data_IF_831825222751
#
_entry.id   IF_831825222751
#
_cell.length_a   1.000
_cell.length_b   1.000
_cell.length_c   1.000
_cell.angle_alpha   90.00
_cell.angle_beta   90.00
_cell.angle_gamma   90.00
#
_symmetry.space_group_name_H-M   'P 1'
#
loop_
_entity.id
_entity.type
_entity.pdbx_description
1 polymer ?
#
# COMPACT_ATOMS: atom_id res chain seq x y z
N UNK A 1 49.19 2.39 35.20
CA UNK A 1 47.59 1.70 35.35
C UNK A 1 46.60 2.83 35.34
N UNK A 2 46.18 3.78 35.86
CA UNK A 2 45.41 4.53 35.95
C UNK A 2 44.75 4.86 34.59
N UNK A 3 45.35 5.57 33.88
CA UNK A 3 45.02 6.17 32.28
C UNK A 3 44.26 4.97 31.65
N UNK A 4 45.13 3.92 31.72
CA UNK A 4 44.82 2.85 31.14
C UNK A 4 42.88 2.07 31.42
N UNK A 5 43.00 2.42 32.49
CA UNK A 5 41.31 2.27 32.98
C UNK A 5 40.39 3.35 32.62
N UNK A 6 40.95 4.54 33.38
CA UNK A 6 39.79 5.27 32.35
C UNK A 6 39.92 5.56 31.06
N UNK A 7 41.19 4.81 29.84
CA UNK A 7 40.23 5.15 28.59
C UNK A 7 39.76 3.79 28.20
N UNK A 8 39.27 2.69 28.84
CA UNK A 8 38.77 1.16 28.45
C UNK A 8 37.25 1.79 29.56
N UNK A 9 37.39 2.86 30.44
CA UNK A 9 36.06 3.01 30.71
C UNK A 9 35.58 4.00 29.89
N UNK A 10 36.15 5.06 28.93
CA UNK A 10 35.65 5.73 28.07
C UNK A 10 35.28 5.16 26.94
N UNK A 11 36.18 4.09 26.63
CA UNK A 11 36.01 3.33 25.09
C UNK A 11 34.44 2.46 25.39
N UNK A 12 34.10 2.20 26.76
CA UNK A 12 32.73 1.24 26.94
C UNK A 12 31.87 2.55 26.67
N UNK A 13 32.08 3.25 27.74
CA UNK A 13 30.90 4.30 27.22
C UNK A 13 30.24 5.10 25.60
N UNK A 14 31.67 5.26 24.69
CA UNK A 14 31.30 5.28 23.50
C UNK A 14 30.78 4.56 22.59
N UNK A 15 30.95 3.25 22.87
CA UNK A 15 30.12 1.72 22.37
C UNK A 15 28.81 2.03 22.58
N UNK A 16 28.69 2.33 23.89
CA UNK A 16 27.46 2.31 24.56
C UNK A 16 26.14 3.10 24.01
N UNK A 17 26.98 4.13 23.78
CA UNK A 17 26.42 6.06 22.55
C UNK A 17 25.75 5.55 21.30
N UNK A 18 27.34 4.48 20.59
CA UNK A 18 26.92 4.21 19.60
C UNK A 18 25.99 3.76 19.31
N UNK A 19 26.05 2.39 19.90
CA UNK A 19 24.76 2.00 19.64
C UNK A 19 23.45 2.20 20.03
N UNK A 20 23.11 2.97 21.20
CA UNK A 20 22.08 4.04 21.32
C UNK A 20 21.95 4.73 20.12
N UNK A 21 22.73 5.52 19.44
CA UNK A 21 22.29 6.09 18.09
C UNK A 21 22.13 5.37 17.14
N UNK A 22 22.47 3.91 17.13
CA UNK A 22 21.68 3.20 15.78
C UNK A 22 20.31 2.49 16.03
N UNK A 23 20.33 2.05 17.56
CA UNK A 23 19.14 1.84 18.17
C UNK A 23 17.87 2.94 18.07
N UNK A 24 17.91 4.15 18.21
CA UNK A 24 17.22 5.38 18.15
C UNK A 24 16.77 6.13 16.73
N UNK A 25 17.83 5.71 15.80
CA UNK A 25 17.75 5.87 14.25
C UNK A 25 16.66 6.04 13.58
N UNK A 26 16.04 7.24 13.36
CA UNK A 26 14.49 6.82 12.71
C UNK A 26 14.29 5.84 11.76
N UNK A 27 15.04 5.26 10.73
CA UNK A 27 14.94 4.52 9.82
C UNK A 27 15.36 2.92 10.02
N UNK A 28 16.35 3.05 10.67
CA UNK A 28 17.06 1.72 10.86
C UNK A 28 16.96 1.10 12.03
N UNK A 29 16.71 1.64 13.04
CA UNK A 29 16.62 1.61 14.34
C UNK A 29 14.93 0.69 15.01
N UNK A 30 14.95 0.58 16.35
CA UNK A 30 13.83 -0.38 16.70
C UNK A 30 12.49 0.66 16.16
N UNK A 31 12.19 1.69 15.72
CA UNK A 31 10.99 2.27 15.12
C UNK A 31 10.89 1.49 13.54
N UNK A 32 11.93 1.41 12.84
CA UNK A 32 11.91 0.67 11.74
C UNK A 32 11.77 -0.26 11.32
N UNK A 33 12.38 -1.34 12.59
CA UNK A 33 11.92 -2.72 12.35
C UNK A 33 10.30 -3.14 13.22
N UNK A 34 9.91 -2.01 13.69
CA UNK A 34 8.72 -2.09 14.46
C UNK A 34 7.65 -2.12 13.34
N UNK A 35 7.84 -0.84 12.87
CA UNK A 35 7.26 -0.45 11.49
C UNK A 35 7.26 -1.27 10.14
N UNK A 36 8.39 -2.25 9.82
CA UNK A 36 8.38 -3.01 8.71
C UNK A 36 7.71 -4.67 9.47
N UNK A 37 8.32 -5.11 10.88
CA UNK A 37 7.30 -6.16 10.83
C UNK A 37 5.49 -6.12 11.17
N UNK A 38 5.30 -4.55 11.34
CA UNK A 38 3.54 -4.51 11.57
C UNK A 38 2.75 -4.90 9.93
N UNK A 39 3.63 -4.14 9.47
CA UNK A 39 3.37 -3.23 7.81
C UNK A 39 3.86 -4.51 7.03
N UNK A 40 4.75 -5.67 6.79
CA UNK A 40 5.27 -6.80 5.95
C UNK A 40 3.97 -7.51 5.80
N UNK A 41 3.22 -7.96 7.15
CA UNK A 41 1.80 -8.98 6.91
C UNK A 41 0.92 -8.21 5.77
N UNK A 42 0.78 -7.49 6.46
CA UNK A 42 -0.82 -6.76 5.72
C UNK A 42 -0.36 -6.34 4.24
N UNK A 43 1.25 -6.08 3.44
CA UNK A 43 1.49 -5.63 2.45
C UNK A 43 1.26 -7.54 1.52
N UNK A 44 1.70 -8.67 2.62
CA UNK A 44 1.75 -9.48 1.76
C UNK A 44 0.38 -10.15 1.23
N UNK A 45 -0.26 -9.82 2.39
CA UNK A 45 -2.06 -10.23 2.21
C UNK A 45 -2.42 -8.70 0.95
N UNK A 46 -2.42 -7.08 0.81
CA UNK A 46 -2.64 -6.87 -0.43
C UNK A 46 -1.84 -7.33 -1.27
N UNK A 47 -0.67 -7.66 -1.16
CA UNK A 47 -0.23 -8.60 -2.71
C UNK A 47 -0.67 -9.56 -3.42
N UNK A 48 -1.43 -10.44 -2.49
CA UNK A 48 -2.38 -11.47 -2.98
C UNK A 48 -3.52 -11.21 -3.24
N UNK A 49 -4.07 -10.10 -3.31
CA UNK A 49 -5.09 -9.37 -3.99
C UNK A 49 -4.46 -8.75 -5.36
N UNK A 50 -3.32 -8.22 -5.01
CA UNK A 50 -2.67 -7.22 -6.62
C UNK A 50 -2.41 -8.14 -7.48
N UNK A 51 -1.74 -9.60 -6.94
CA UNK A 51 -1.43 -10.48 -7.97
C UNK A 51 -2.64 -11.21 -8.89
N UNK A 52 -4.04 -10.68 -8.77
CA UNK A 52 -5.38 -11.13 -9.68
C UNK A 52 -5.52 -9.66 -10.40
N UNK A 53 -4.70 -8.73 -10.35
CA UNK A 53 -5.43 -7.94 -11.01
C UNK A 53 -3.36 -6.72 -12.04
N UNK A 54 -3.55 -7.62 -13.48
CA UNK A 54 -2.49 -7.34 -13.71
C UNK A 54 -1.06 -7.84 -13.38
N UNK A 55 -0.77 -8.74 -12.59
CA UNK A 55 0.51 -9.00 -11.67
C UNK A 55 0.80 -8.10 -11.01
N UNK A 56 0.05 -7.29 -10.41
CA UNK A 56 0.43 -5.83 -9.61
C UNK A 56 1.16 -6.67 -8.17
N UNK A 57 2.21 -5.69 -7.92
CA UNK A 57 2.58 -6.14 -6.71
C UNK A 57 3.30 -4.67 -5.64
N UNK A 58 2.82 -4.61 -4.98
CA UNK A 58 2.83 -3.35 -4.23
C UNK A 58 4.58 -3.57 -3.15
N UNK A 59 5.02 -2.18 -2.96
CA UNK A 59 5.94 -2.69 -1.58
C UNK A 59 5.99 -1.14 -1.12
N UNK A 60 6.40 -1.44 0.08
CA UNK A 60 6.38 -0.12 1.14
C UNK A 60 7.68 -0.30 1.64
N UNK A 61 8.18 1.28 1.24
CA UNK A 61 9.86 1.66 1.67
C UNK A 61 9.75 2.70 3.25
N UNK A 62 10.47 1.81 4.27
CA UNK A 62 11.24 2.94 5.74
C UNK A 62 11.98 4.13 5.01
N UNK A 63 12.99 3.60 4.48
CA UNK A 63 14.16 4.18 4.04
C UNK A 63 14.25 5.91 4.15
N UNK A 64 13.07 6.11 3.37
CA UNK A 64 12.97 7.62 3.21
C UNK A 64 12.05 8.68 4.26
N UNK A 65 11.23 8.34 4.66
CA UNK A 65 10.15 7.70 4.93
C UNK A 65 8.94 7.09 4.75
N UNK A 66 7.88 6.63 4.38
CA UNK A 66 6.83 5.91 4.24
C UNK A 66 6.88 6.35 3.11
N UNK A 67 7.00 5.29 2.03
CA UNK A 67 7.36 5.51 0.73
C UNK A 67 6.43 4.15 -0.30
N UNK A 68 5.75 4.52 -1.05
CA UNK A 68 4.70 3.19 -1.62
C UNK A 68 5.06 3.20 -3.29
N UNK A 69 5.23 1.81 -3.63
CA UNK A 69 6.04 1.61 -4.85
C UNK A 69 4.80 0.64 -5.57
N UNK A 70 4.43 0.24 -6.55
CA UNK A 70 3.81 -0.49 -7.62
C UNK A 70 4.86 -0.90 -8.57
N UNK A 71 4.83 -2.28 -8.72
CA UNK A 71 5.14 -2.77 -10.43
C UNK A 71 4.21 -3.53 -10.85
N UNK A 72 4.27 -3.53 -11.99
CA UNK A 72 2.98 -4.40 -12.79
C UNK A 72 3.98 -5.03 -14.38
N UNK A 73 3.26 -5.53 -15.13
CA UNK A 73 3.95 -6.39 -16.05
C UNK A 73 4.56 -5.52 -16.88
N UNK A 74 4.21 -4.22 -16.99
CA UNK A 74 4.25 -3.64 -17.66
C UNK A 74 5.63 -2.26 -17.53
N UNK A 75 5.85 -2.59 -16.31
CA UNK A 75 6.99 -1.92 -15.30
C UNK A 75 8.17 -2.23 -15.42
N UNK A 76 9.33 -1.93 -15.66
CA UNK A 76 10.81 -2.72 -15.66
C UNK A 76 11.44 -2.80 -13.88
N UNK A 77 10.52 -2.56 -13.26
CA UNK A 77 10.46 -2.84 -12.02
C UNK A 77 9.62 -2.25 -10.64
N UNK A 78 9.93 -1.59 -9.86
CA UNK A 78 9.23 -0.89 -8.76
C UNK A 78 9.51 0.69 -9.23
N UNK A 79 8.08 1.22 -9.25
CA UNK A 79 8.14 2.74 -9.58
C UNK A 79 7.32 2.93 -8.22
N UNK A 80 7.74 4.34 -7.79
CA UNK A 80 6.45 5.01 -7.31
C UNK A 80 4.99 5.27 -7.38
N UNK A 81 4.55 4.96 -6.41
CA UNK A 81 3.04 5.20 -6.90
C UNK A 81 2.64 6.04 -8.01
N UNK A 82 2.88 7.04 -7.65
CA UNK A 82 2.89 8.20 -8.25
C UNK A 82 2.96 8.71 -9.85
N UNK A 83 3.86 7.60 -10.31
CA UNK A 83 4.33 7.34 -11.45
C UNK A 83 3.94 5.75 -12.45
N UNK A 84 3.22 5.17 -11.63
CA UNK A 84 1.87 4.74 -12.67
C UNK A 84 1.09 5.23 -13.25
N UNK A 85 0.04 4.55 -14.39
CA UNK A 85 -0.78 4.73 -15.25
C UNK A 85 -2.19 4.84 -14.57
N UNK A 86 -2.99 6.04 -14.78
CA UNK A 86 -4.27 6.03 -14.28
C UNK A 86 -4.88 5.44 -13.82
N UNK A 87 -5.05 4.11 -14.69
CA UNK A 87 -5.94 2.82 -14.25
C UNK A 87 -4.90 2.36 -13.15
N UNK A 88 -3.87 1.66 -12.91
CA UNK A 88 -2.95 1.18 -11.96
C UNK A 88 -2.93 2.26 -10.74
N UNK A 89 -2.89 3.42 -11.09
CA UNK A 89 -3.16 3.85 -9.87
C UNK A 89 -4.49 3.89 -9.02
N UNK A 90 -5.76 3.89 -9.31
CA UNK A 90 -6.45 3.76 -9.15
C UNK A 90 -6.48 1.77 -8.53
N UNK A 91 -6.29 1.11 -9.04
CA UNK A 91 -5.83 -0.20 -8.31
C UNK A 91 -5.11 0.04 -7.47
N UNK A 92 -3.96 0.57 -6.88
CA UNK A 92 -2.98 0.68 -5.83
C UNK A 92 -3.81 1.61 -5.24
N UNK A 93 -4.37 2.34 -5.02
CA UNK A 93 -5.19 3.21 -4.00
C UNK A 93 -6.12 2.46 -3.67
N UNK A 94 -6.88 1.35 -4.13
CA UNK A 94 -7.60 0.07 -3.60
C UNK A 94 -6.96 -0.65 -2.71
N UNK A 95 -5.77 -0.94 -3.19
CA UNK A 95 -4.54 -1.69 -2.21
C UNK A 95 -4.25 -0.72 -0.60
N UNK A 96 -4.27 0.03 -1.08
CA UNK A 96 -3.65 1.33 0.38
C UNK A 96 -4.72 1.16 1.31
N UNK A 97 -6.10 1.52 0.75
CA UNK A 97 -7.19 1.55 1.41
C UNK A 97 -7.70 0.46 2.41
N UNK A 98 -7.55 -1.01 1.84
CA UNK A 98 -7.35 -2.11 2.22
C UNK A 98 -6.06 -2.50 3.06
N UNK A 99 -5.23 -2.03 2.85
CA UNK A 99 -3.89 -1.76 3.90
C UNK A 99 -4.67 -0.80 5.63
N UNK A 100 -5.05 0.51 4.72
CA UNK A 100 -5.79 1.54 5.88
C UNK A 100 -6.83 0.47 6.63
N UNK A 101 -7.86 -0.19 5.73
CA UNK A 101 -8.75 -0.78 6.52
C UNK A 101 -8.10 -2.02 7.38
N UNK A 102 -7.46 -2.90 7.53
CA UNK A 102 -6.55 -3.62 8.50
C UNK A 102 -6.44 -3.48 9.87
N UNK A 103 -5.90 -1.52 9.50
CA UNK A 103 -6.10 -1.05 10.98
C UNK A 103 -7.09 -0.64 11.52
N UNK A 104 -7.70 0.62 11.09
CA UNK A 104 -8.80 1.09 11.30
C UNK A 104 -10.23 0.57 11.37
N UNK A 105 -10.70 -0.61 10.75
CA UNK A 105 -11.72 -1.71 10.40
C UNK A 105 -12.61 -0.45 9.75
N UNK A 106 -12.57 0.37 9.02
CA UNK A 106 -13.55 1.19 8.53
C UNK A 106 -14.78 0.20 7.17
N UNK A 107 -15.94 0.51 8.05
CA UNK A 107 -17.15 -0.22 7.16
C UNK A 107 -17.03 0.19 5.71
N UNK A 108 -17.12 1.28 5.39
CA UNK A 108 -17.06 1.73 4.15
C UNK A 108 -15.70 1.81 3.19
N UNK A 109 -15.56 1.99 1.74
CA UNK A 109 -14.42 2.02 0.78
C UNK A 109 -15.36 3.08 -0.11
N UNK A 110 -14.45 4.19 -0.63
CA UNK A 110 -14.70 5.34 -1.62
C UNK A 110 -13.55 4.82 -2.44
N UNK A 111 -14.03 4.69 -4.04
CA UNK A 111 -12.92 4.62 -4.99
C UNK A 111 -13.12 5.60 -5.78
N UNK A 112 -12.66 6.86 -6.21
CA UNK A 112 -13.26 7.46 -7.58
C UNK A 112 -12.31 7.23 -9.06
N UNK A 113 -12.17 8.18 -10.00
CA UNK A 113 -11.79 7.85 -11.04
C UNK A 113 -11.83 6.45 -11.69
N UNK A 114 -13.08 5.62 -11.99
CA UNK A 114 -13.53 4.66 -12.01
C UNK A 114 -13.42 4.41 -13.49
N UNK A 115 -13.84 5.62 -13.95
CA UNK A 115 -13.76 5.66 -15.57
C UNK A 115 -11.93 5.83 -16.09
N UNK A 116 -10.89 6.10 -15.48
CA UNK A 116 -9.47 5.76 -15.75
C UNK A 116 -9.21 4.41 -15.90
N UNK A 117 -10.17 3.31 -15.76
CA UNK A 117 -9.80 1.95 -16.31
C UNK A 117 -10.16 1.54 -17.96
N UNK A 118 -9.67 0.75 -18.28
CA UNK A 118 -10.27 0.07 -19.45
C UNK A 118 -11.15 -0.60 -19.29
N UNK A 119 -12.03 -0.60 -20.10
CA UNK A 119 -13.46 -2.29 -19.90
C UNK A 119 -12.65 -3.09 -19.13
N UNK A 120 -11.40 -4.13 -20.14
CA UNK A 120 -11.46 -5.23 -19.61
C UNK A 120 -10.72 -5.25 -18.00
N UNK A 121 -9.76 -4.23 -17.68
CA UNK A 121 -9.59 -3.54 -16.22
C UNK A 121 -10.68 -3.27 -15.22
N UNK A 122 -11.60 -2.67 -15.47
CA UNK A 122 -12.81 -2.17 -14.84
C UNK A 122 -13.60 -3.70 -14.57
N UNK A 123 -13.88 -4.30 -15.48
CA UNK A 123 -14.55 -5.56 -15.17
C UNK A 123 -14.12 -6.11 -14.30
N UNK A 124 -12.66 -6.37 -14.44
CA UNK A 124 -11.56 -7.10 -13.74
C UNK A 124 -11.52 -6.84 -11.81
N UNK A 125 -11.97 -4.87 -12.46
CA UNK A 125 -11.84 -4.82 -10.94
C UNK A 125 -13.13 -4.53 -9.65
N UNK A 126 -14.11 -4.65 -10.71
CA UNK A 126 -15.30 -4.99 -10.11
C UNK A 126 -15.86 -6.31 -9.63
N UNK A 127 -15.36 -7.39 -10.40
CA UNK A 127 -15.27 -8.47 -10.19
C UNK A 127 -14.56 -8.98 -8.44
N UNK A 128 -13.41 -7.72 -8.27
CA UNK A 128 -12.65 -8.60 -7.56
C UNK A 128 -13.35 -7.65 -6.35
N UNK A 129 -13.68 -6.79 -5.99
CA UNK A 129 -14.58 -5.88 -5.38
C UNK A 129 -15.94 -6.72 -5.07
N UNK A 130 -16.59 -7.47 -5.81
CA UNK A 130 -17.90 -7.98 -5.44
C UNK A 130 -17.36 -9.28 -4.39
N UNK A 131 -15.78 -10.13 -4.70
CA UNK A 131 -15.40 -10.82 -3.50
C UNK A 131 -14.59 -10.37 -2.74
N UNK A 132 -15.13 -8.92 -2.51
CA UNK A 132 -14.70 -8.02 -1.23
C UNK A 132 -14.97 -8.39 0.10
N UNK A 133 -15.07 -8.76 0.67
CA UNK A 133 -16.11 -9.17 1.96
C UNK A 133 -15.87 -8.08 2.86
N UNK A 134 -14.34 -7.31 2.71
CA UNK A 134 -14.06 -6.60 4.03
C UNK A 134 -14.91 -5.26 4.58
N UNK A 135 -15.85 -4.80 3.19
CA UNK A 135 -16.35 -3.90 3.72
C UNK A 135 -17.61 -4.16 3.57
N UNK A 136 -18.50 -3.25 4.47
CA UNK A 136 -20.22 -2.89 3.99
C UNK A 136 -20.60 -2.39 3.05
N UNK A 137 -19.75 -1.14 2.70
CA UNK A 137 -20.51 -0.62 1.59
C UNK A 137 -18.81 -0.33 1.10
N UNK A 138 -19.37 -0.02 -0.23
CA UNK A 138 -18.16 0.63 -1.59
C UNK A 138 -18.65 1.35 -2.21
N UNK A 139 -18.03 2.26 -2.67
CA UNK A 139 -19.01 3.57 -3.07
C UNK A 139 -18.19 4.26 -4.02
N UNK A 140 -18.33 3.78 -6.09
CA UNK A 140 -17.43 3.70 -6.85
C UNK A 140 -18.02 5.02 -7.25
N UNK A 141 -16.94 6.08 -7.61
CA UNK A 141 -16.96 7.45 -8.37
C UNK A 141 -16.53 7.26 -9.89
N UNK A 142 -17.48 7.04 -11.14
CA UNK A 142 -17.12 7.52 -12.32
C UNK A 142 -17.69 8.36 -12.85
N UNK A 143 -16.91 9.25 -14.01
CA UNK A 143 -17.91 10.30 -15.00
C UNK A 143 -18.68 9.22 -16.01
N UNK A 144 -19.28 9.29 -16.29
CA UNK A 144 -20.68 8.73 -17.24
C UNK A 144 -20.05 8.58 -18.88
N UNK A 145 -19.66 7.72 -18.58
CA UNK A 145 -19.94 7.36 -20.25
C UNK A 145 -20.60 6.13 -20.81
N UNK A 146 -21.33 6.49 -21.89
CA UNK A 146 -22.40 5.30 -22.20
C UNK A 146 -21.87 3.62 -22.22
N UNK A 147 -20.74 3.37 -22.57
CA UNK A 147 -19.71 2.20 -22.20
C UNK A 147 -19.78 2.00 -20.37
N UNK A 148 -19.76 2.92 -19.92
CA UNK A 148 -19.67 2.46 -18.87
C UNK A 148 -20.46 1.92 -17.96
N UNK A 149 -21.52 2.96 -18.07
CA UNK A 149 -23.16 2.22 -17.85
C UNK A 149 -23.85 0.49 -18.36
N UNK A 150 -22.67 0.52 -19.51
CA UNK A 150 -22.85 -0.78 -20.42
C UNK A 150 -22.51 -1.52 -19.58
N UNK A 151 -21.21 -1.54 -18.99
CA UNK A 151 -20.57 -2.43 -18.01
C UNK A 151 -20.85 -2.66 -17.00
N UNK A 152 -21.63 -1.93 -16.61
CA UNK A 152 -21.97 -2.16 -15.34
C UNK A 152 -23.49 -3.44 -14.82
N UNK A 153 -24.07 -2.97 -16.45
CA UNK A 153 -25.10 -4.03 -16.24
C UNK A 153 -24.88 -5.74 -15.72
N UNK A 154 -25.68 -6.18 -14.90
CA UNK A 154 -25.33 -7.22 -14.79
C UNK A 154 -24.38 -7.68 -13.21
N UNK A 155 -24.04 -6.65 -12.93
CA UNK A 155 -23.45 -6.68 -11.71
C UNK A 155 -24.37 -6.34 -10.48
N UNK A 156 -23.70 -7.12 -9.55
CA UNK A 156 -24.74 -6.61 -8.38
C UNK A 156 -24.80 -5.07 -7.73
N UNK A 157 -24.12 -4.30 -8.71
CA UNK A 157 -23.86 -2.44 -7.96
C UNK A 157 -25.12 -1.79 -8.20
N UNK A 158 -25.30 -0.82 -7.04
CA UNK A 158 -26.76 -0.05 -7.36
C UNK A 158 -26.05 1.56 -8.01
N UNK A 159 -26.46 1.68 -9.27
CA UNK A 159 -26.53 2.54 -10.27
C UNK A 159 -26.91 4.22 -9.28
N UNK A 160 -26.31 4.98 -9.32
CA UNK A 160 -27.03 6.40 -8.66
C UNK A 160 -26.17 7.66 -9.79
N UNK A 161 -26.92 8.35 -11.08
CA UNK A 161 -26.56 9.26 -11.34
C UNK A 161 -27.11 10.41 -10.34
N UNK A 162 -26.21 11.23 -10.21
CA UNK A 162 -25.80 12.54 -9.42
C UNK A 162 -25.89 13.83 -10.78
#
# INVERSE_FOLDING_TARGET
>A
KKAKCELEEEQKKLRILENLVLYLDSKTGVRGYILKKVVEPFTKMCNQKASKFHNMELKISFDNGIEFYGKTENSNGFVPIHRLSSGEHVFATYLLCTLIHQITKASYLVIDNMDKLDAKSFKLFVELLEDDTSYDNIILGAVNHDDTLEQLKGTGLKIVNL
#
